data_IF_526884834806
#
_entry.id   IF_526884834806
#
_cell.length_a   1.000
_cell.length_b   1.000
_cell.length_c   1.000
_cell.angle_alpha   90.00
_cell.angle_beta   90.00
_cell.angle_gamma   90.00
#
_symmetry.space_group_name_H-M   'P 1'
#
loop_
_entity.id
_entity.type
_entity.pdbx_description
1 polymer ?
#
# COMPACT_ATOMS: atom_id res chain seq x y z
N UNK A 1 21.89 -11.10 8.69
CA UNK A 1 22.20 -10.90 7.29
C UNK A 1 22.70 -9.47 6.73
N UNK A 2 23.14 -8.92 5.59
CA UNK A 2 23.85 -8.28 4.93
C UNK A 2 22.48 -7.50 4.80
N UNK A 3 21.72 -5.80 5.01
CA UNK A 3 20.98 -5.34 4.03
C UNK A 3 20.00 -5.53 2.66
N UNK A 4 21.87 -5.79 2.19
CA UNK A 4 21.48 -5.87 0.53
C UNK A 4 20.73 -7.56 0.10
N UNK A 5 20.98 -8.32 0.82
CA UNK A 5 20.53 -10.35 1.11
C UNK A 5 19.16 -9.62 2.05
N UNK A 6 18.91 -9.06 2.96
CA UNK A 6 17.50 -8.70 3.53
C UNK A 6 16.69 -7.78 2.45
N UNK A 7 17.15 -7.31 1.24
CA UNK A 7 16.62 -6.65 0.24
C UNK A 7 16.17 -7.59 -0.56
N UNK A 8 16.69 -8.14 -1.12
CA UNK A 8 16.99 -9.41 -2.35
C UNK A 8 15.84 -9.88 -1.88
N UNK A 9 16.07 -10.81 -0.56
CA UNK A 9 14.81 -11.47 -0.17
C UNK A 9 13.46 -11.15 -0.19
N UNK A 10 13.30 -9.91 0.25
CA UNK A 10 12.13 -9.31 0.16
C UNK A 10 11.77 -8.86 -1.25
N UNK A 11 12.35 -8.70 -2.39
CA UNK A 11 11.70 -8.87 -3.37
C UNK A 11 11.69 -10.11 -4.01
N UNK A 12 12.20 -10.97 -3.82
CA UNK A 12 11.59 -12.38 -4.52
C UNK A 12 10.93 -13.14 -4.03
N UNK A 13 10.02 -12.68 -2.34
CA UNK A 13 9.08 -12.87 -2.08
C UNK A 13 7.59 -12.50 -2.16
N UNK A 14 7.78 -11.07 -3.24
CA UNK A 14 6.64 -10.98 -4.10
C UNK A 14 5.39 -11.89 -4.96
N UNK A 15 4.68 -11.66 -4.46
CA UNK A 15 3.76 -12.55 -5.18
C UNK A 15 2.99 -11.93 -6.33
N UNK A 16 3.14 -13.34 -7.05
CA UNK A 16 1.78 -12.80 -8.36
C UNK A 16 0.62 -11.85 -8.04
N UNK A 17 0.61 -10.78 -8.55
CA UNK A 17 -0.46 -9.99 -8.58
C UNK A 17 -1.28 -10.65 -9.65
N UNK A 18 -2.65 -10.83 -9.69
CA UNK A 18 -3.08 -11.19 -11.25
C UNK A 18 -4.43 -9.68 -11.56
N UNK A 19 -4.35 -9.14 -10.65
CA UNK A 19 -5.13 -7.92 -11.04
C UNK A 19 -4.96 -6.59 -9.71
N UNK A 20 -5.34 -5.50 -9.77
CA UNK A 20 -5.17 -4.63 -8.69
C UNK A 20 -6.16 -4.43 -7.89
N UNK A 21 -6.02 -3.77 -6.27
CA UNK A 21 -6.48 -3.95 -5.63
C UNK A 21 -7.49 -2.28 -5.59
N UNK A 22 -8.80 -2.67 -5.20
CA UNK A 22 -10.02 -1.96 -4.95
C UNK A 22 -10.06 -0.61 -4.03
N UNK A 23 -10.25 0.47 -3.76
CA UNK A 23 -10.25 1.11 -2.64
C UNK A 23 -10.18 0.71 -1.60
N UNK A 24 -11.44 0.09 -1.47
CA UNK A 24 -12.01 -0.59 -0.64
C UNK A 24 -11.51 -2.14 -0.23
N UNK A 25 -10.56 -2.57 -1.08
CA UNK A 25 -10.02 -3.69 -0.81
C UNK A 25 -8.57 -3.55 0.00
N UNK A 26 -8.21 -1.94 -0.15
CA UNK A 26 -7.07 -1.70 0.66
C UNK A 26 -7.17 -1.63 1.71
N UNK A 27 -8.36 -0.36 2.02
CA UNK A 27 -9.06 -0.17 3.23
C UNK A 27 -9.29 -1.49 3.95
N UNK A 28 -9.41 -2.60 3.70
CA UNK A 28 -10.15 -3.59 4.42
C UNK A 28 -8.50 -4.04 5.04
N UNK A 29 -7.58 -4.35 3.65
CA UNK A 29 -6.42 -5.02 4.22
C UNK A 29 -5.76 -4.17 5.04
N UNK A 30 -5.86 -3.34 4.88
CA UNK A 30 -5.44 -2.01 5.82
C UNK A 30 -5.70 -2.11 6.97
N UNK A 31 -7.09 -2.67 7.42
CA UNK A 31 -7.14 -2.55 9.06
C UNK A 31 -7.25 -4.13 9.71
N UNK A 32 -7.57 -5.13 8.96
CA UNK A 32 -6.69 -6.42 8.93
C UNK A 32 -5.11 -6.57 9.29
N UNK A 33 -4.79 -5.69 8.89
CA UNK A 33 -2.88 -5.40 9.39
C UNK A 33 -3.08 -4.52 10.40
N UNK A 34 -3.61 -3.88 10.92
CA UNK A 34 -3.83 -3.32 11.88
C UNK A 34 -4.05 -3.85 13.26
N UNK A 35 -5.57 -5.23 12.72
CA UNK A 35 -6.03 -5.80 13.66
C UNK A 35 -4.56 -7.15 14.16
N UNK A 36 -4.02 -7.07 12.90
CA UNK A 36 -3.08 -8.54 13.42
C UNK A 36 -1.53 -8.12 13.61
N UNK A 37 -1.22 -7.61 13.68
CA UNK A 37 -0.14 -6.67 14.35
C UNK A 37 -0.15 -5.32 15.14
N UNK A 38 -1.41 -5.04 16.17
CA UNK A 38 -1.51 -4.28 16.88
C UNK A 38 -0.48 -3.12 17.68
N UNK A 39 0.38 -3.96 18.07
CA UNK A 39 1.41 -3.64 18.87
C UNK A 39 2.82 -2.64 17.93
N UNK A 40 2.28 -2.68 16.73
CA UNK A 40 3.57 -2.19 15.29
C UNK A 40 2.73 -1.79 14.96
N UNK A 41 1.09 -1.96 14.03
CA UNK A 41 0.85 -1.12 13.13
C UNK A 41 -0.40 0.11 13.61
N UNK A 42 -0.43 1.32 13.64
CA UNK A 42 -1.21 2.15 14.14
C UNK A 42 -2.06 2.22 12.90
N UNK A 43 -3.46 2.35 12.73
CA UNK A 43 -4.28 3.11 11.45
C UNK A 43 -5.01 4.30 11.80
N UNK A 44 -4.71 5.31 10.97
CA UNK A 44 -5.47 6.92 11.48
C UNK A 44 -5.97 7.11 9.96
N UNK A 45 -6.78 7.95 10.01
CA UNK A 45 -7.66 9.22 9.30
C UNK A 45 -6.42 10.05 9.62
N UNK A 46 -6.22 10.62 8.17
CA UNK A 46 -4.96 11.82 7.61
C UNK A 46 -6.15 13.24 6.98
N UNK A 47 -7.14 12.81 6.78
CA UNK A 47 -8.29 13.82 6.05
C UNK A 47 -9.30 12.90 5.33
N UNK A 48 -9.85 13.72 4.73
CA UNK A 48 -10.78 13.24 3.59
C UNK A 48 -11.01 13.85 2.00
N UNK A 49 -11.31 12.85 1.22
CA UNK A 49 -11.45 13.09 -0.13
C UNK A 49 -12.61 14.25 -0.25
N UNK A 50 -12.87 14.56 -1.67
CA UNK A 50 -13.75 15.26 -1.83
C UNK A 50 -15.26 14.51 -2.17
N UNK A 51 -15.37 13.27 -2.04
CA UNK A 51 -16.81 12.58 -1.95
C UNK A 51 -17.07 12.67 -0.13
N UNK A 52 -15.70 12.67 0.78
CA UNK A 52 -16.11 12.76 2.14
C UNK A 52 -15.70 11.02 2.93
N UNK A 53 -15.00 10.50 1.49
CA UNK A 53 -14.14 9.04 1.84
C UNK A 53 -12.92 9.32 2.78
N UNK A 54 -13.02 8.75 3.78
CA UNK A 54 -11.90 8.92 4.46
C UNK A 54 -10.11 8.55 4.01
N UNK A 55 -9.49 9.47 4.27
CA UNK A 55 -7.57 8.78 3.74
C UNK A 55 -7.12 8.17 5.06
N UNK A 56 -6.71 7.43 5.27
CA UNK A 56 -6.06 6.51 5.97
C UNK A 56 -4.96 6.23 6.00
N UNK A 57 -4.13 6.39 7.06
CA UNK A 57 -2.30 6.24 7.66
C UNK A 57 -2.11 4.95 7.87
N UNK A 58 -1.31 4.23 7.75
CA UNK A 58 -0.64 3.25 8.73
C UNK A 58 0.45 4.02 9.01
N UNK A 59 0.55 3.61 10.37
CA UNK A 59 1.88 4.10 10.96
C UNK A 59 2.41 2.44 11.23
N UNK A 60 3.80 2.17 11.03
CA UNK A 60 4.11 0.88 10.90
C UNK A 60 5.44 1.04 11.67
N UNK A 61 5.86 0.62 12.48
CA UNK A 61 7.59 0.38 13.15
C UNK A 61 7.62 1.73 14.36
N UNK A 62 9.01 1.71 14.82
CA UNK A 62 9.44 2.70 16.14
C UNK A 62 10.95 3.04 15.93
N UNK A 63 11.30 2.89 14.51
CA UNK A 63 12.41 3.46 14.60
C UNK A 63 12.58 4.92 14.41
N UNK A 64 14.06 5.34 14.01
CA UNK A 64 14.49 6.54 14.58
C UNK A 64 14.40 7.47 13.71
N UNK A 65 14.55 7.03 12.17
CA UNK A 65 14.48 7.59 10.60
C UNK A 65 12.54 7.49 10.43
N UNK A 66 12.29 8.25 9.64
CA UNK A 66 11.38 8.37 8.85
C UNK A 66 10.89 8.62 7.88
N UNK A 67 10.02 7.29 7.51
CA UNK A 67 9.83 7.71 5.97
C UNK A 67 8.22 7.99 5.47
N UNK A 68 7.82 8.73 4.62
CA UNK A 68 6.29 8.91 4.14
C UNK A 68 6.40 8.54 2.49
N UNK A 69 5.45 7.33 2.05
CA UNK A 69 5.42 6.49 1.27
C UNK A 69 3.70 6.66 0.79
N UNK A 70 3.09 7.19 0.15
CA UNK A 70 1.73 6.90 -0.53
C UNK A 70 1.92 6.74 -2.10
N UNK A 71 0.81 6.10 -2.70
CA UNK A 71 -0.02 5.65 -3.90
C UNK A 71 -1.10 6.32 -4.28
N UNK A 72 -1.34 6.40 -5.75
CA UNK A 72 -2.59 7.17 -6.09
C UNK A 72 -1.99 8.41 -6.32
N UNK A 73 -0.99 8.89 -6.30
CA UNK A 73 -0.95 10.60 -6.60
C UNK A 73 -1.45 11.16 -7.88
N UNK A 74 -1.45 10.51 -8.81
CA UNK A 74 -2.24 10.07 -10.26
C UNK A 74 -3.02 9.00 -9.51
N UNK A 75 -4.58 9.31 -9.71
CA UNK A 75 -5.95 8.51 -9.33
C UNK A 75 -5.90 7.05 -10.24
N UNK A 76 -5.21 6.76 -11.39
CA UNK A 76 -5.65 6.25 -12.12
C UNK A 76 -4.10 5.53 -12.40
N UNK A 77 -3.20 5.28 -11.31
CA UNK A 77 -2.33 4.33 -11.03
C UNK A 77 -2.02 3.56 -10.32
N UNK A 78 -2.73 2.55 -10.12
CA UNK A 78 -2.69 2.02 -9.12
C UNK A 78 -1.16 0.84 -8.14
N UNK A 79 -0.50 0.71 -9.63
CA UNK A 79 0.72 -0.25 -9.10
C UNK A 79 1.59 0.26 -8.18
N UNK A 80 1.92 1.65 -8.10
CA UNK A 80 2.18 1.91 -5.75
C UNK A 80 1.20 1.91 -5.03
N UNK A 81 0.22 1.39 -4.86
CA UNK A 81 -0.33 0.79 -4.29
C UNK A 81 -0.49 -0.51 -4.01
N UNK A 82 -0.29 -1.34 -4.94
CA UNK A 82 0.38 -2.71 -5.00
C UNK A 82 1.65 -2.49 -4.21
N UNK A 83 2.28 -2.09 -4.56
CA UNK A 83 3.63 -2.13 -3.94
C UNK A 83 3.74 -1.45 -2.37
N UNK A 84 3.16 -0.93 -1.78
CA UNK A 84 2.70 -0.65 -0.74
C UNK A 84 1.71 -1.22 0.12
N UNK A 85 0.93 -1.92 -0.31
CA UNK A 85 0.21 -2.97 -0.31
C UNK A 85 0.97 -4.25 0.34
N UNK A 86 2.07 -4.81 -0.26
CA UNK A 86 3.10 -6.06 0.13
C UNK A 86 3.97 -5.82 0.99
N UNK A 87 4.57 -4.16 0.95
CA UNK A 87 5.21 -3.50 1.30
C UNK A 87 4.55 -3.58 3.15
N UNK A 88 3.96 -3.34 3.43
CA UNK A 88 3.27 -2.38 4.29
C UNK A 88 3.06 -4.50 5.50
N UNK A 89 2.45 -5.10 4.84
CA UNK A 89 2.42 -6.55 5.43
C UNK A 89 3.84 -7.27 5.54
N UNK A 90 4.70 -6.98 4.96
CA UNK A 90 6.33 -7.62 5.00
C UNK A 90 6.88 -6.71 5.53
N UNK A 91 6.89 -5.62 6.21
CA UNK A 91 7.50 -4.69 7.15
C UNK A 91 6.65 -5.58 8.51
N UNK A 92 5.63 -5.26 8.59
CA UNK A 92 4.77 -5.96 10.29
C UNK A 92 5.74 -7.04 10.38
N UNK A 93 5.11 -8.36 8.88
CA UNK A 93 5.61 -9.45 9.69
C UNK A 93 6.70 -10.20 9.93
N UNK A 94 7.93 -9.05 9.25
CA UNK A 94 8.98 -9.42 9.36
C UNK A 94 9.95 -8.75 10.46
N UNK A 95 10.49 -9.22 11.85
CA UNK A 95 11.23 -8.57 12.71
C UNK A 95 12.40 -8.27 12.07
N UNK A 96 13.28 -9.57 11.55
CA UNK A 96 14.97 -8.90 11.05
C UNK A 96 14.51 -7.79 10.36
N UNK A 97 13.52 -7.97 8.74
CA UNK A 97 13.75 -6.71 8.09
C UNK A 97 13.07 -5.29 9.09
N UNK A 98 11.90 -5.00 9.68
CA UNK A 98 11.85 -3.94 10.42
C UNK A 98 13.41 -3.47 11.73
N UNK A 99 13.55 -4.44 12.27
CA UNK A 99 14.90 -3.87 13.00
C UNK A 99 15.82 -3.66 12.28
N UNK A 100 15.98 -4.27 11.21
CA UNK A 100 17.54 -3.37 10.57
C UNK A 100 17.40 -1.98 9.93
N UNK A 101 16.02 -1.58 9.42
CA UNK A 101 15.77 -0.38 8.51
C UNK A 101 15.82 0.48 9.60
N UNK A 102 15.17 0.30 11.00
CA UNK A 102 15.56 1.49 11.69
C UNK A 102 14.30 2.72 11.60
N UNK A 103 13.75 2.13 11.07
CA UNK A 103 12.64 3.24 10.13
C UNK A 103 11.13 3.29 10.82
N UNK A 104 10.65 4.70 11.10
CA UNK A 104 8.97 4.64 11.42
C UNK A 104 8.70 4.78 9.90
N UNK A 105 7.72 3.95 9.74
CA UNK A 105 7.15 4.27 8.54
C UNK A 105 6.07 4.91 8.11
N UNK A 106 5.04 5.88 7.91
CA UNK A 106 3.78 6.09 6.67
C UNK A 106 3.48 5.85 5.79
N UNK A 107 2.63 5.23 5.84
CA UNK A 107 1.76 4.39 4.38
C UNK A 107 0.36 4.63 4.09
N UNK A 108 0.50 5.18 3.04
CA UNK A 108 -0.89 5.73 2.76
C UNK A 108 -1.21 4.85 0.78
N UNK A 109 -2.01 3.91 1.38
CA UNK A 109 -2.42 2.92 0.32
C UNK A 109 -2.71 3.73 -0.50
N UNK A 110 -3.94 4.57 -0.65
CA UNK A 110 -4.56 5.42 -1.56
C UNK A 110 -4.53 6.80 -0.98
N UNK A 111 -3.96 8.14 -1.61
CA UNK A 111 -4.16 9.27 -1.14
C UNK A 111 -5.34 9.87 -1.92
N UNK A 112 -5.84 9.56 -3.05
CA UNK A 112 -7.07 9.96 -3.88
C UNK A 112 -7.44 9.15 -4.07
N UNK A 113 -8.62 8.34 -3.26
CA UNK A 113 -9.96 7.68 -3.39
C UNK A 113 -10.44 8.06 -3.94
N UNK A 114 -11.34 9.02 -4.35
CA UNK A 114 -12.40 9.87 -4.94
C UNK A 114 -11.86 9.22 -6.87
N UNK A 115 -11.11 10.14 -6.74
CA UNK A 115 -10.42 9.92 -8.49
C UNK A 115 -9.88 8.40 -8.83
N UNK A 116 -9.41 7.47 -7.70
CA UNK A 116 -9.04 6.21 -7.78
C UNK A 116 -10.01 5.15 -7.86
N UNK A 117 -11.47 5.24 -7.66
CA UNK A 117 -12.89 5.05 -7.61
C UNK A 117 -13.20 5.06 -9.46
N UNK A 118 -13.11 5.93 -9.50
CA UNK A 118 -13.19 6.68 -10.96
C UNK A 118 -12.26 5.84 -12.01
N UNK A 119 -11.59 4.89 -11.22
CA UNK A 119 -10.58 4.19 -12.46
C UNK A 119 -10.56 2.43 -11.85
N UNK A 120 -11.93 2.39 -10.92
CA UNK A 120 -11.39 0.79 -10.64
C UNK A 120 -11.92 -0.01 -11.93
N UNK A 121 -12.79 0.42 -12.55
CA UNK A 121 -13.12 -0.46 -13.98
C UNK A 121 -12.82 -1.24 -14.86
N UNK A 122 -11.14 -0.76 -14.63
CA UNK A 122 -10.29 -1.30 -15.14
C UNK A 122 -9.22 -2.38 -14.24
N UNK A 123 -9.15 -2.21 -12.73
CA UNK A 123 -8.60 -2.69 -12.65
C UNK A 123 -8.57 -4.16 -11.67
N UNK A 124 -9.70 -5.07 -12.79
CA UNK A 124 -10.16 -6.49 -12.05
C UNK A 124 -10.72 -7.05 -13.92
N UNK A 125 -10.54 -8.30 -14.17
CA UNK A 125 -10.45 -9.24 -15.16
C UNK A 125 -9.13 -9.23 -15.38
N UNK A 126 -9.42 -9.93 -17.12
CA UNK A 126 -8.08 -10.29 -17.59
C UNK A 126 -7.29 -9.31 -18.16
N UNK A 127 -6.08 -9.29 -18.00
CA UNK A 127 -4.94 -8.66 -18.85
C UNK A 127 -5.08 -8.12 -20.59
N UNK A 128 -5.68 -7.00 -20.66
CA UNK A 128 -4.89 -6.61 -22.31
C UNK A 128 -4.37 -5.56 -22.72
N UNK A 129 -3.90 -5.32 -23.36
CA UNK A 129 -3.41 -3.68 -23.89
C UNK A 129 -4.11 -2.53 -24.21
N UNK A 130 -5.56 -3.35 -24.47
CA UNK A 130 -6.97 -2.25 -24.38
C UNK A 130 -7.28 -1.69 -23.14
N UNK A 131 -7.20 -2.21 -22.36
CA UNK A 131 -7.34 -1.93 -20.51
C UNK A 131 -6.74 -0.20 -20.00
N UNK A 132 -5.26 -0.86 -20.70
CA UNK A 132 -4.29 0.81 -20.17
C UNK A 132 -4.76 2.21 -21.21
N UNK A 133 -5.60 1.58 -22.39
CA UNK A 133 -6.24 2.62 -23.47
C UNK A 133 -7.08 2.90 -22.82
N UNK A 134 -7.87 2.76 -22.11
CA UNK A 134 -9.03 3.58 -21.45
C UNK A 134 -9.25 3.47 -20.09
N UNK A 135 -7.52 3.94 -19.15
CA UNK A 135 -7.13 4.87 -18.54
C UNK A 135 -7.23 5.90 -18.54
N UNK A 136 -7.90 6.76 -19.42
CA UNK A 136 -8.30 8.10 -19.98
C UNK A 136 -9.56 8.21 -20.37
N UNK A 137 -10.68 7.53 -20.00
CA UNK A 137 -12.27 7.96 -20.32
C UNK A 137 -12.57 7.67 -18.40
#
# INVERSE_FOLDING_TARGET
MKLEDIVWRVLNDIPVFKEFMTVDELNMSARELASKYPDRVFMFEIGEARNGEPINCLRIGSGELTALLFAFPHPNEPIGSMTLEYLSWRIASDNEFMSKMNTTWYIVKCVDPFGARLNEGWFKGDWSPKKICFKLL
#
